data_IF_849475222923
#
_entry.id   IF_849475222923
#
_cell.length_a   1.000
_cell.length_b   1.000
_cell.length_c   1.000
_cell.angle_alpha   90.00
_cell.angle_beta   90.00
_cell.angle_gamma   90.00
#
_symmetry.space_group_name_H-M   'P 1'
#
loop_
_entity.id
_entity.type
_entity.pdbx_description
1 polymer ?
#
# COMPACT_ATOMS: atom_id res chain seq x y z
N UNK A 1 -0.33 -35.78 6.31
CA UNK A 1 0.45 -34.48 6.89
C UNK A 1 -0.20 -33.74 7.05
N UNK A 2 -0.66 -32.98 8.32
CA UNK A 2 -1.10 -31.45 8.71
C UNK A 2 -0.10 -30.68 8.09
N UNK A 3 0.12 -30.37 6.73
CA UNK A 3 0.42 -29.02 6.30
C UNK A 3 0.06 -27.74 7.57
N UNK A 4 1.07 -27.43 8.00
CA UNK A 4 0.76 -26.25 9.32
C UNK A 4 0.71 -24.74 8.34
N UNK A 5 -0.68 -24.97 7.87
CA UNK A 5 -1.40 -23.60 7.62
C UNK A 5 -0.73 -22.22 8.52
N UNK A 6 0.45 -21.83 7.46
CA UNK A 6 1.15 -20.35 7.43
C UNK A 6 -0.09 -19.17 8.08
N UNK A 7 0.28 -18.33 9.07
CA UNK A 7 -0.05 -16.84 9.19
C UNK A 7 -0.75 -16.09 7.56
N UNK A 8 -1.81 -15.76 7.42
CA UNK A 8 -2.42 -14.92 6.44
C UNK A 8 -1.84 -13.46 6.74
N UNK A 9 -1.02 -13.23 5.76
CA UNK A 9 -0.03 -11.87 5.20
C UNK A 9 -1.32 -10.90 4.49
N UNK A 10 -1.50 -9.61 5.06
CA UNK A 10 -2.44 -8.71 4.60
C UNK A 10 -1.08 -7.91 3.93
N UNK A 11 -1.71 -7.49 2.26
CA UNK A 11 -0.63 -6.59 1.97
C UNK A 11 -1.20 -5.54 1.92
N UNK A 12 -1.69 -4.17 1.78
CA UNK A 12 -1.89 -2.75 1.73
C UNK A 12 -1.51 -1.97 1.04
N UNK A 13 -2.26 -1.62 -0.55
CA UNK A 13 -1.57 -0.80 -1.51
C UNK A 13 -2.55 0.08 -1.56
N UNK A 14 -1.85 1.72 -1.41
CA UNK A 14 -2.44 2.73 -1.33
C UNK A 14 -2.13 3.46 -2.79
N UNK A 15 -3.03 3.65 -3.49
CA UNK A 15 -3.69 4.24 -4.62
C UNK A 15 -3.61 6.05 -4.73
N UNK A 16 -2.50 6.47 -3.67
CA UNK A 16 -2.86 7.98 -3.41
C UNK A 16 -3.09 9.02 -4.87
N UNK A 17 -4.56 10.03 -4.92
CA UNK A 17 -4.64 10.97 -5.88
C UNK A 17 -6.14 10.54 -6.54
N UNK A 18 -6.91 9.74 -5.40
CA UNK A 18 -8.35 9.69 -6.46
C UNK A 18 -8.38 9.20 -7.38
N UNK A 19 -8.20 7.82 -7.85
CA UNK A 19 -8.13 7.43 -8.93
C UNK A 19 -9.39 7.44 -9.72
N UNK A 20 -9.67 7.42 -11.33
CA UNK A 20 -11.02 7.67 -12.16
C UNK A 20 -11.88 6.19 -11.51
N UNK A 21 -12.52 5.84 -10.88
CA UNK A 21 -13.40 5.15 -11.01
C UNK A 21 -14.10 4.18 -12.21
N UNK A 22 -14.20 5.30 -12.63
CA UNK A 22 -15.04 5.25 -14.01
C UNK A 22 -14.35 5.13 -15.40
N UNK A 23 -13.21 5.24 -15.31
CA UNK A 23 -12.20 5.05 -16.40
C UNK A 23 -11.45 3.74 -15.48
N UNK A 24 -11.64 3.40 -14.47
CA UNK A 24 -11.13 1.98 -14.08
C UNK A 24 -11.73 0.86 -14.47
N UNK A 25 -13.08 0.84 -13.85
CA UNK A 25 -14.12 -0.18 -13.70
C UNK A 25 -15.09 0.53 -14.70
N UNK A 26 -15.00 0.59 -15.71
CA UNK A 26 -16.10 1.08 -17.17
C UNK A 26 -17.53 0.28 -16.99
N UNK A 27 -18.30 1.32 -16.57
CA UNK A 27 -19.79 0.94 -17.16
C UNK A 27 -19.92 0.80 -18.88
N UNK A 28 -19.27 -0.01 -19.42
CA UNK A 28 -19.20 0.64 -20.86
C UNK A 28 -20.52 0.56 -21.69
N UNK A 29 -21.53 -0.13 -21.24
CA UNK A 29 -22.48 -0.31 -22.02
C UNK A 29 -23.58 0.63 -21.47
N UNK A 30 -23.54 1.94 -20.64
CA UNK A 30 -24.06 2.53 -20.03
C UNK A 30 -23.92 3.78 -20.87
N UNK A 31 -25.28 4.52 -21.21
CA UNK A 31 -25.07 5.88 -22.32
C UNK A 31 -24.70 6.96 -21.57
N UNK A 32 -25.17 6.83 -20.05
CA UNK A 32 -24.23 8.33 -19.63
C UNK A 32 -22.92 7.97 -19.45
N UNK A 33 -22.57 7.24 -19.71
CA UNK A 33 -20.87 7.01 -19.46
C UNK A 33 -20.41 7.74 -20.70
N UNK A 34 -20.39 7.66 -22.15
CA UNK A 34 -20.55 8.17 -23.18
C UNK A 34 -20.91 9.62 -23.47
N UNK A 35 -22.07 10.18 -22.69
CA UNK A 35 -22.38 11.27 -22.68
C UNK A 35 -21.78 12.18 -22.09
N UNK A 36 -20.99 11.83 -20.81
CA UNK A 36 -20.74 12.71 -19.59
C UNK A 36 -18.65 12.69 -19.92
N UNK A 37 -18.55 11.59 -20.59
CA UNK A 37 -17.34 10.82 -21.07
C UNK A 37 -16.42 11.42 -22.53
N UNK A 38 -16.67 12.97 -23.40
CA UNK A 38 -16.59 12.99 -24.96
C UNK A 38 -15.31 13.10 -25.13
N UNK A 39 -14.06 12.94 -24.24
CA UNK A 39 -13.06 13.51 -23.85
C UNK A 39 -12.38 12.49 -23.93
N UNK A 40 -12.58 11.69 -22.45
CA UNK A 40 -11.73 10.30 -21.51
C UNK A 40 -12.69 9.03 -21.72
N UNK A 41 -13.58 9.12 -22.59
CA UNK A 41 -14.69 8.06 -22.65
C UNK A 41 -13.26 6.89 -23.45
N UNK A 42 -13.52 5.66 -22.86
CA UNK A 42 -12.84 4.50 -23.37
C UNK A 42 -14.15 3.65 -24.43
N UNK A 43 -13.36 3.41 -25.85
CA UNK A 43 -14.59 3.14 -26.45
C UNK A 43 -15.06 1.65 -25.97
N UNK A 44 -16.57 0.96 -26.38
CA UNK A 44 -16.70 -0.17 -25.62
C UNK A 44 -15.67 -1.42 -26.24
N UNK A 45 -15.48 -1.10 -27.15
CA UNK A 45 -14.45 -2.40 -28.46
C UNK A 45 -12.94 -2.65 -27.67
N UNK A 46 -12.94 -1.62 -26.60
CA UNK A 46 -11.46 -1.01 -26.22
C UNK A 46 -11.20 -2.00 -24.38
N UNK A 47 -12.26 -1.63 -23.75
CA UNK A 47 -12.49 -2.30 -22.55
C UNK A 47 -13.06 -3.72 -22.78
N UNK A 48 -11.79 -3.87 -21.22
CA UNK A 48 -12.28 -5.69 -20.86
C UNK A 48 -12.88 -5.87 -20.31
N UNK A 49 -14.05 -7.21 -20.79
CA UNK A 49 -15.27 -7.06 -20.13
C UNK A 49 -15.06 -8.20 -18.70
N UNK A 50 -15.71 -7.11 -17.57
CA UNK A 50 -15.93 -8.10 -16.46
C UNK A 50 -17.40 -9.16 -16.45
N UNK A 51 -18.00 -8.33 -16.94
CA UNK A 51 -19.91 -9.07 -17.25
C UNK A 51 -20.35 -7.93 -18.29
N UNK A 52 -21.73 -8.19 -18.88
CA UNK A 52 -22.06 -7.54 -19.42
C UNK A 52 -22.20 -5.79 -18.98
N UNK A 53 -22.21 -5.53 -17.95
CA UNK A 53 -22.07 -4.05 -17.68
C UNK A 53 -21.17 -2.94 -17.72
N UNK A 54 -19.81 -4.25 -16.69
CA UNK A 54 -18.41 -3.83 -16.35
C UNK A 54 -17.65 -3.96 -17.21
N UNK A 55 -16.43 -3.02 -17.41
CA UNK A 55 -14.75 -3.72 -17.48
C UNK A 55 -13.74 -2.89 -17.38
N UNK A 56 -12.87 -3.68 -17.38
CA UNK A 56 -11.76 -2.76 -16.80
C UNK A 56 -11.23 -1.76 -18.09
N UNK A 57 -10.40 -0.94 -17.77
CA UNK A 57 -9.76 -0.20 -18.74
C UNK A 57 -8.84 -1.21 -19.29
N UNK A 58 -8.60 -0.93 -20.56
CA UNK A 58 -7.62 -1.55 -21.39
C UNK A 58 -6.26 -1.77 -20.80
N UNK A 59 -5.33 -0.75 -19.99
CA UNK A 59 -4.15 -1.10 -20.05
C UNK A 59 -4.13 -1.92 -18.87
N UNK A 60 -5.34 -2.45 -18.09
CA UNK A 60 -5.22 -3.18 -16.76
C UNK A 60 -5.48 -4.94 -17.01
N UNK A 61 -5.37 -5.17 -18.47
CA UNK A 61 -5.08 -6.62 -18.91
C UNK A 61 -3.98 -6.91 -17.76
N UNK A 62 -2.93 -7.67 -17.20
CA UNK A 62 -2.36 -8.06 -16.17
C UNK A 62 -3.80 -8.45 -15.14
N UNK A 63 -4.30 -7.28 -14.33
CA UNK A 63 -4.82 -7.43 -13.30
C UNK A 63 -6.31 -8.51 -14.11
N UNK A 64 -6.96 -7.47 -15.22
CA UNK A 64 -7.31 -8.85 -15.62
C UNK A 64 -7.64 -10.46 -16.14
N UNK A 65 -6.22 -11.00 -16.42
CA UNK A 65 -6.00 -12.21 -16.52
C UNK A 65 -6.12 -12.81 -15.12
N UNK A 66 -5.62 -12.15 -13.85
CA UNK A 66 -6.31 -12.51 -12.44
C UNK A 66 -7.56 -12.73 -11.99
N UNK A 67 -8.18 -11.37 -12.55
CA UNK A 67 -9.52 -11.73 -12.34
C UNK A 67 -10.08 -12.87 -12.99
N UNK A 68 -9.79 -13.32 -14.58
CA UNK A 68 -10.30 -14.37 -15.11
C UNK A 68 -9.73 -15.95 -14.07
N UNK A 69 -8.74 -15.64 -13.65
CA UNK A 69 -8.34 -17.16 -12.77
C UNK A 69 -9.57 -16.63 -11.34
N UNK A 70 -10.00 -16.37 -11.45
CA UNK A 70 -11.16 -15.97 -9.79
C UNK A 70 -10.26 -15.28 -9.11
N UNK A 71 -8.90 -14.41 -9.19
CA UNK A 71 -8.19 -13.98 -7.90
C UNK A 71 -8.61 -12.81 -7.42
N UNK A 72 -9.29 -11.85 -8.30
CA UNK A 72 -9.76 -10.96 -8.18
C UNK A 72 -11.25 -9.75 -7.58
N UNK A 73 -11.87 -9.37 -6.47
CA UNK A 73 -12.99 -8.87 -6.39
C UNK A 73 -12.89 -7.57 -6.25
N UNK A 74 -13.68 -7.05 -7.12
CA UNK A 74 -13.96 -5.48 -7.35
C UNK A 74 -14.98 -5.06 -6.29
N UNK A 75 -14.97 -3.93 -5.17
CA UNK A 75 -15.55 -3.58 -4.78
C UNK A 75 -16.10 -2.36 -5.28
N UNK A 76 -16.98 -2.49 -5.73
CA UNK A 76 -17.51 -1.01 -6.01
C UNK A 76 -18.69 0.33 -5.41
N UNK A 77 -18.68 1.68 -5.53
CA UNK A 77 -19.30 2.36 -5.01
C UNK A 77 -18.86 2.56 -3.57
N UNK A 78 -17.82 2.31 -3.29
CA UNK A 78 -17.14 2.40 -1.67
C UNK A 78 -16.98 3.82 -1.09
N UNK A 79 -17.01 4.03 -0.03
CA UNK A 79 -16.98 5.57 0.50
C UNK A 79 -17.27 5.81 1.98
N UNK A 80 -17.52 7.19 2.11
CA UNK A 80 -17.40 7.12 3.44
C UNK A 80 -19.14 8.23 3.89
N UNK A 81 -19.85 8.39 4.10
CA UNK A 81 -20.79 9.46 4.46
C UNK A 81 -20.08 10.60 4.62
N UNK A 82 -21.05 11.65 3.94
CA UNK A 82 -20.86 13.06 4.00
C UNK A 82 -19.24 13.09 2.87
N UNK A 83 -18.82 13.15 2.08
CA UNK A 83 -17.79 12.76 1.77
C UNK A 83 -16.84 14.31 1.11
N UNK A 84 -15.76 14.15 1.80
CA UNK A 84 -15.22 15.62 1.80
C UNK A 84 -13.93 15.44 0.57
N UNK A 85 -13.82 16.54 -0.40
CA UNK A 85 -13.03 16.49 -1.64
C UNK A 85 -11.47 16.98 -1.47
N UNK A 86 -11.30 16.75 -0.32
CA UNK A 86 -9.79 17.12 0.31
C UNK A 86 -8.85 15.48 0.20
N UNK A 87 -7.74 15.82 -0.38
CA UNK A 87 -6.81 14.26 0.00
C UNK A 87 -6.66 14.13 1.44
N UNK A 88 -6.19 15.40 1.94
CA UNK A 88 -5.38 14.78 3.28
C UNK A 88 -6.67 14.18 4.56
N UNK A 89 -7.74 15.39 4.08
CA UNK A 89 -9.00 14.19 4.90
C UNK A 89 -9.63 13.54 4.82
N UNK A 90 -9.46 13.00 3.55
CA UNK A 90 -10.46 11.82 3.16
C UNK A 90 -9.01 10.36 2.99
N UNK A 91 -8.34 10.87 3.18
CA UNK A 91 -6.97 9.71 3.38
C UNK A 91 -6.91 9.48 5.10
N UNK A 92 -6.88 10.41 5.83
CA UNK A 92 -7.33 10.62 6.94
C UNK A 92 -8.19 9.74 7.56
N UNK A 93 -9.42 9.68 6.75
CA UNK A 93 -10.67 8.88 7.53
C UNK A 93 -10.12 7.82 6.57
N UNK A 94 -10.18 7.44 5.58
CA UNK A 94 -9.25 5.74 5.27
C UNK A 94 -8.48 5.05 6.14
N UNK A 95 -7.65 6.25 6.68
CA UNK A 95 -6.63 5.76 7.32
C UNK A 95 -6.88 5.32 8.75
N UNK A 96 -8.01 6.53 9.31
CA UNK A 96 -8.16 5.93 10.77
C UNK A 96 -9.63 4.68 10.67
N UNK A 97 -10.11 5.01 9.44
CA UNK A 97 -11.40 3.96 9.93
C UNK A 97 -12.43 5.15 10.43
N UNK A 98 -12.64 6.74 10.58
CA UNK A 98 -13.38 7.42 11.58
C UNK A 98 -13.57 8.41 10.73
N UNK A 99 -14.58 8.91 10.12
CA UNK A 99 -15.38 10.15 9.07
C UNK A 99 -15.82 11.30 9.83
N UNK A 100 -15.82 10.44 11.45
CA UNK A 100 -16.83 11.88 12.06
C UNK A 100 -16.03 12.84 13.31
N UNK A 101 -14.87 12.01 13.62
CA UNK A 101 -14.27 12.94 13.93
C UNK A 101 -12.48 12.60 13.93
N UNK A 102 -11.66 13.70 14.29
CA UNK A 102 -10.07 13.41 14.36
C UNK A 102 -9.57 12.75 15.21
N UNK A 103 -8.94 11.94 15.07
CA UNK A 103 -8.31 10.50 15.94
C UNK A 103 -6.97 10.45 15.37
N UNK A 104 -5.91 9.53 16.06
CA UNK A 104 -4.35 10.11 15.82
C UNK A 104 -4.02 8.77 15.34
N UNK A 105 -5.06 6.75 15.81
CA UNK A 105 -4.34 6.08 16.13
C UNK A 105 -5.36 5.50 14.15
N UNK A 106 -4.27 4.79 13.35
CA UNK A 106 -5.09 4.28 12.46
C UNK A 106 -5.47 2.96 12.63
N UNK A 107 -6.40 1.97 11.50
CA UNK A 107 -7.08 0.87 11.64
C UNK A 107 -5.90 -0.10 11.81
N UNK A 108 -4.81 0.14 10.84
CA UNK A 108 -3.64 -1.22 10.50
C UNK A 108 -2.56 -1.11 11.79
N UNK A 109 -2.81 -0.05 12.72
CA UNK A 109 -2.13 0.41 13.34
C UNK A 109 -2.95 -0.63 14.74
N UNK A 110 -3.98 -0.61 14.93
CA UNK A 110 -4.80 -1.30 15.65
C UNK A 110 -4.69 -2.33 15.79
N UNK A 111 -5.02 -3.10 14.60
CA UNK A 111 -4.88 -4.37 14.46
C UNK A 111 -3.81 -5.22 14.59
N UNK A 112 -2.52 -4.61 14.73
CA UNK A 112 -0.93 -4.56 14.94
C UNK A 112 -1.29 -5.13 16.27
N UNK A 113 -1.39 -4.12 17.41
CA UNK A 113 -1.71 -4.27 18.25
C UNK A 113 -1.88 -5.02 18.95
N UNK A 114 -3.25 -5.68 18.55
CA UNK A 114 -4.37 -6.94 18.87
C UNK A 114 -3.88 -8.26 18.02
N UNK A 115 -2.96 -8.14 17.39
CA UNK A 115 -2.29 -8.95 16.74
C UNK A 115 -0.38 -9.73 16.99
N UNK A 116 0.22 -8.53 17.79
CA UNK A 116 1.17 -8.50 18.76
C UNK A 116 1.18 -7.77 19.90
N UNK A 117 0.47 -8.03 21.26
CA UNK A 117 -0.37 -7.00 22.09
C UNK A 117 1.58 -7.01 23.27
N UNK A 118 2.18 -7.83 23.01
CA UNK A 118 3.61 -7.65 23.72
C UNK A 118 4.28 -7.36 23.29
N UNK A 119 4.46 -7.30 21.96
CA UNK A 119 5.61 -6.78 20.88
C UNK A 119 6.78 -7.19 20.82
N UNK A 120 6.24 -8.63 20.68
CA UNK A 120 7.42 -9.74 20.49
C UNK A 120 8.11 -9.72 19.11
N UNK A 121 7.44 -9.64 18.16
CA UNK A 121 7.79 -9.10 16.71
C UNK A 121 8.07 -7.48 16.49
N UNK A 122 8.91 -6.76 15.98
CA UNK A 122 9.45 -5.72 15.83
C UNK A 122 8.68 -5.61 14.12
N UNK A 123 9.00 -6.57 13.45
CA UNK A 123 8.75 -6.77 12.17
C UNK A 123 7.34 -7.41 12.11
N UNK A 124 6.16 -7.19 12.80
CA UNK A 124 4.66 -7.41 12.77
C UNK A 124 4.43 -7.09 11.58
N UNK A 125 4.25 -5.53 11.48
CA UNK A 125 4.31 -4.79 10.24
C UNK A 125 5.33 -4.31 9.44
N UNK A 126 5.59 -4.13 8.23
CA UNK A 126 6.53 -3.52 7.64
C UNK A 126 5.79 -2.25 6.31
N UNK A 127 6.17 -1.39 6.41
CA UNK A 127 5.98 0.00 5.50
C UNK A 127 7.54 0.29 4.05
N UNK A 128 7.07 -0.27 3.25
CA UNK A 128 7.80 0.20 1.98
C UNK A 128 7.35 1.58 1.74
N UNK A 129 8.65 2.89 1.64
CA UNK A 129 7.63 4.27 1.71
C UNK A 129 8.49 5.33 2.22
N UNK A 130 8.70 6.24 1.81
CA UNK A 130 9.29 7.78 2.70
C UNK A 130 8.39 8.43 3.84
N UNK A 131 7.90 7.71 5.16
CA UNK A 131 7.50 8.03 6.57
C UNK A 131 6.37 7.02 7.00
N UNK A 132 5.88 6.81 8.09
CA UNK A 132 4.62 5.84 8.34
C UNK A 132 3.36 6.38 8.07
N UNK A 133 2.46 5.42 7.42
CA UNK A 133 1.53 6.16 6.77
C UNK A 133 0.77 6.20 8.08
N UNK A 134 -0.66 6.95 8.35
CA UNK A 134 -1.11 7.60 9.43
C UNK A 134 -1.84 5.61 9.79
N UNK A 135 -2.26 5.16 8.99
CA UNK A 135 -3.05 3.93 8.41
C UNK A 135 -2.21 2.96 9.68
N UNK A 136 -0.91 2.76 9.90
CA UNK A 136 0.13 2.25 10.79
C UNK A 136 0.32 2.57 12.36
N UNK A 137 0.05 3.92 12.18
CA UNK A 137 0.28 4.66 13.68
C UNK A 137 -1.06 4.31 14.75
N UNK A 138 -0.45 3.72 15.69
CA UNK A 138 -1.11 3.77 17.03
C UNK A 138 -0.21 3.77 18.46
N UNK A 139 -0.31 3.82 19.47
CA UNK A 139 0.34 3.93 20.37
C UNK A 139 0.58 2.75 21.11
N UNK A 140 2.04 2.29 21.61
CA UNK A 140 2.41 1.25 21.64
C UNK A 140 2.84 -0.10 20.53
N UNK A 141 3.01 0.54 19.07
CA UNK A 141 2.87 0.12 18.31
C UNK A 141 3.89 0.50 17.14
N UNK A 142 5.22 -0.60 16.97
CA UNK A 142 6.05 -0.01 16.41
C UNK A 142 6.14 -0.31 14.94
N UNK A 143 6.42 0.17 13.68
CA UNK A 143 6.72 0.03 12.17
C UNK A 143 7.33 -0.09 11.46
N UNK A 144 8.31 -0.56 10.76
CA UNK A 144 9.56 -0.47 10.01
C UNK A 144 8.79 0.32 9.19
N UNK A 145 9.73 1.48 8.70
CA UNK A 145 8.92 2.40 7.38
C UNK A 145 10.67 2.34 6.61
N UNK A 146 10.67 1.47 5.43
CA UNK A 146 11.97 1.42 4.31
C UNK A 146 11.89 2.28 2.91
N UNK A 147 12.86 2.95 2.87
CA UNK A 147 12.51 3.73 2.02
C UNK A 147 13.56 3.03 0.84
N UNK A 148 14.50 2.41 1.00
CA UNK A 148 15.23 1.74 0.19
C UNK A 148 15.34 0.43 1.04
N UNK A 149 15.22 -0.76 0.73
CA UNK A 149 16.05 -1.87 1.76
C UNK A 149 17.14 -2.51 1.23
N UNK A 150 17.47 -1.98 0.37
CA UNK A 150 19.09 -2.57 -0.08
C UNK A 150 19.84 -1.62 0.92
N UNK A 151 19.69 -0.03 1.02
CA UNK A 151 20.23 0.39 1.69
C UNK A 151 19.80 1.10 3.36
N UNK A 152 18.93 0.11 3.80
CA UNK A 152 18.10 0.41 4.89
C UNK A 152 19.43 0.05 6.44
N UNK A 153 18.96 1.34 6.57
CA UNK A 153 19.89 1.38 8.10
C UNK A 153 19.87 2.49 9.13
N UNK A 154 20.35 2.34 10.18
CA UNK A 154 20.29 3.76 10.49
C UNK A 154 21.58 3.64 11.65
N UNK A 155 22.20 4.86 11.57
CA UNK A 155 23.30 4.85 11.87
C UNK A 155 24.73 4.25 11.30
N UNK A 156 23.99 4.08 9.67
CA UNK A 156 25.13 3.34 9.28
C UNK A 156 26.76 3.23 8.23
N UNK A 157 26.97 4.69 9.25
CA UNK A 157 28.46 5.55 9.22
C UNK A 157 29.05 4.80 10.10
N UNK A 158 28.22 3.98 11.00
CA UNK A 158 29.12 3.88 12.86
C UNK A 158 28.83 1.86 12.36
N UNK A 159 30.28 1.29 12.98
CA UNK A 159 30.69 0.16 12.42
C UNK A 159 30.53 -0.30 14.27
N UNK A 160 29.69 -1.47 14.10
CA UNK A 160 29.56 -2.25 15.52
C UNK A 160 28.18 -1.50 16.23
N UNK A 161 27.00 -2.87 16.15
CA UNK A 161 26.18 -2.50 16.85
C UNK A 161 26.01 -1.95 18.28
N UNK A 162 26.58 -2.16 19.49
CA UNK A 162 27.05 -1.73 20.98
C UNK A 162 27.30 -0.10 20.02
N UNK A 163 28.14 0.35 19.41
CA UNK A 163 28.72 1.79 19.23
C UNK A 163 27.60 2.45 18.92
N UNK A 164 26.33 1.53 17.62
CA UNK A 164 25.47 2.29 17.60
C UNK A 164 24.02 2.83 18.30
N UNK A 165 23.97 1.73 18.94
CA UNK A 165 23.37 1.90 20.35
C UNK A 165 23.76 2.48 21.40
N UNK A 166 24.94 2.77 21.92
CA UNK A 166 25.62 3.50 22.64
C UNK A 166 25.69 5.38 22.09
N UNK A 167 25.54 5.37 20.37
CA UNK A 167 25.38 6.52 19.77
C UNK A 167 23.80 7.22 20.29
N UNK A 168 22.89 6.39 20.05
CA UNK A 168 21.21 6.42 20.47
C UNK A 168 21.26 6.74 21.78
N UNK A 169 21.93 6.11 23.04
CA UNK A 169 21.75 6.62 24.48
C UNK A 169 22.60 7.77 24.79
N UNK A 170 23.64 8.18 23.65
CA UNK A 170 24.16 9.31 24.02
C UNK A 170 23.71 10.69 23.65
N UNK A 171 22.90 10.08 22.12
CA UNK A 171 21.61 11.13 21.52
C UNK A 171 20.44 11.39 22.34
N UNK A 172 19.87 10.36 22.79
CA UNK A 172 18.71 10.55 23.79
C UNK A 172 18.88 11.66 25.19
N UNK A 173 20.35 10.83 26.08
CA UNK A 173 20.37 12.07 27.09
C UNK A 173 21.51 13.36 26.18
N UNK A 174 21.64 13.28 25.29
CA UNK A 174 22.17 14.79 24.86
C UNK A 174 21.17 15.87 24.87
N UNK A 175 19.80 15.33 24.27
CA UNK A 175 19.08 16.29 24.14
C UNK A 175 17.76 16.27 25.23
N UNK A 176 18.02 15.02 25.75
CA UNK A 176 17.14 15.00 27.01
C UNK A 176 16.74 16.55 27.81
N UNK A 177 17.89 17.35 28.15
CA UNK A 177 17.62 19.27 28.37
C UNK A 177 16.93 19.70 27.63
N UNK A 178 16.86 19.52 26.52
CA UNK A 178 15.86 20.81 25.45
C UNK A 178 14.84 20.04 24.79
N UNK A 179 14.44 18.91 24.82
CA UNK A 179 12.91 18.00 24.86
C UNK A 179 12.39 17.72 26.18
N UNK A 180 12.99 17.84 27.45
CA UNK A 180 12.30 17.03 28.74
C UNK A 180 12.92 15.39 29.04
N UNK A 181 12.99 15.37 30.33
CA UNK A 181 12.98 13.66 30.91
C UNK A 181 11.83 12.50 30.62
N UNK A 182 11.06 13.25 30.04
CA UNK A 182 9.21 12.99 29.65
C UNK A 182 9.61 11.39 28.81
N UNK A 183 7.70 10.68 28.89
CA UNK A 183 7.56 10.02 28.23
C UNK A 183 8.09 9.83 26.67
N UNK A 184 8.90 11.37 26.34
CA UNK A 184 8.58 11.50 24.71
C UNK A 184 10.23 10.88 24.73
N UNK A 185 11.27 11.17 25.38
CA UNK A 185 12.75 10.78 25.48
C UNK A 185 12.21 9.02 25.65
N UNK A 186 11.66 8.63 25.83
CA UNK A 186 11.30 7.40 26.50
C UNK A 186 11.00 6.78 24.94
N UNK A 187 10.13 7.36 24.47
CA UNK A 187 9.47 7.04 23.09
C UNK A 187 10.50 6.88 22.47
N UNK A 188 11.07 7.71 21.76
CA UNK A 188 12.24 8.03 21.10
C UNK A 188 13.07 7.41 20.89
N UNK A 189 13.91 6.87 22.50
CA UNK A 189 14.80 6.15 22.68
C UNK A 189 14.33 4.48 22.33
N UNK A 190 13.64 4.17 22.87
CA UNK A 190 12.90 2.84 21.94
C UNK A 190 12.39 2.97 20.62
N UNK A 191 11.38 3.56 19.78
CA UNK A 191 11.88 3.39 18.61
C UNK A 191 12.52 3.48 17.65
N UNK A 192 13.84 4.33 17.96
CA UNK A 192 15.19 3.99 18.07
C UNK A 192 15.86 2.48 17.95
N UNK A 193 16.00 2.40 18.70
CA UNK A 193 16.49 0.85 19.11
C UNK A 193 15.59 0.01 18.13
N UNK A 194 14.03 -0.02 18.18
CA UNK A 194 13.67 -1.31 17.28
C UNK A 194 13.59 -0.53 16.06
N UNK A 195 13.90 0.45 15.44
CA UNK A 195 14.25 0.85 14.21
C UNK A 195 15.46 0.49 13.64
N UNK A 196 16.63 0.19 14.80
CA UNK A 196 18.00 -0.38 14.79
C UNK A 196 17.55 -2.34 14.43
N UNK A 197 17.04 -2.41 15.25
CA UNK A 197 16.91 -4.21 15.43
C UNK A 197 16.20 -4.52 13.84
N UNK A 198 15.08 -4.08 13.61
CA UNK A 198 14.39 -4.08 12.80
C UNK A 198 14.92 -4.14 11.47
N UNK A 199 16.07 -2.34 11.43
CA UNK A 199 17.07 -2.85 9.87
C UNK A 199 17.97 -4.00 9.68
N UNK A 200 18.71 -4.25 10.86
CA UNK A 200 19.37 -5.58 11.19
C UNK A 200 18.97 -6.73 9.96
N UNK A 201 17.70 -7.37 10.98
CA UNK A 201 16.60 -8.43 9.98
C UNK A 201 16.59 -8.31 8.97
N UNK A 202 15.72 -6.42 8.67
CA UNK A 202 14.85 -6.75 7.11
C UNK A 202 16.30 -7.14 6.21
N UNK A 203 17.56 -6.77 6.53
CA UNK A 203 18.48 -6.50 4.94
C UNK A 203 18.99 -8.13 5.15
N UNK A 204 18.58 -9.10 6.19
CA UNK A 204 19.11 -9.96 5.85
C UNK A 204 17.60 -11.16 4.59
N UNK A 205 16.80 -11.04 4.33
CA UNK A 205 15.47 -10.49 3.29
C UNK A 205 16.53 -10.50 2.34
N UNK A 206 17.66 -9.92 1.42
CA UNK A 206 17.78 -9.76 0.81
C UNK A 206 18.94 -11.02 0.23
N UNK A 207 19.70 -11.02 1.45
CA UNK A 207 20.31 -12.73 1.08
C UNK A 207 19.91 -14.21 0.91
N UNK A 208 18.42 -13.97 1.83
CA UNK A 208 17.38 -15.12 1.55
C UNK A 208 16.41 -15.37 0.29
N UNK A 209 16.45 -14.41 -0.51
CA UNK A 209 15.80 -14.11 -1.59
C UNK A 209 16.37 -14.47 -2.26
N UNK A 210 15.77 -15.48 -3.46
CA UNK A 210 16.31 -15.81 -5.18
C UNK A 210 15.01 -16.28 -5.74
N UNK A 211 14.42 -15.88 -7.21
CA UNK A 211 13.27 -15.67 -7.71
C UNK A 211 13.85 -15.52 -8.89
N UNK A 212 13.07 -16.26 -10.14
CA UNK A 212 13.10 -16.22 -11.71
C UNK A 212 12.36 -14.80 -12.31
N UNK A 213 11.72 -14.88 -11.07
CA UNK A 213 10.81 -13.59 -12.06
C UNK A 213 11.35 -12.10 -11.51
N UNK A 214 10.91 -11.26 -12.72
CA UNK A 214 11.85 -9.99 -13.35
C UNK A 214 11.24 -9.10 -12.60
N UNK A 215 11.28 -8.00 -11.87
CA UNK A 215 10.32 -6.78 -11.37
C UNK A 215 10.92 -5.93 -12.33
N UNK A 216 10.37 -5.14 -12.56
CA UNK A 216 10.40 -3.31 -13.04
C UNK A 216 10.86 -2.39 -12.33
N UNK A 217 11.52 -1.69 -13.41
CA UNK A 217 12.72 -1.09 -12.41
C UNK A 217 12.33 0.44 -11.73
N UNK A 218 10.55 0.92 -12.19
CA UNK A 218 9.85 1.75 -10.99
C UNK A 218 9.81 1.62 -10.07
N UNK A 219 9.57 3.03 -9.53
CA UNK A 219 9.70 2.34 -7.92
C UNK A 219 8.39 1.48 -7.28
N UNK A 220 6.82 1.55 -8.25
CA UNK A 220 6.27 0.68 -7.31
C UNK A 220 6.50 -0.61 -7.33
N UNK A 221 6.62 -1.45 -8.74
CA UNK A 221 7.43 -2.72 -9.01
C UNK A 221 8.09 -2.93 -7.41
N UNK A 222 8.96 -2.25 -7.50
CA UNK A 222 10.65 -2.11 -6.50
C UNK A 222 9.97 -2.71 -5.67
N UNK A 223 8.84 -1.81 -4.87
CA UNK A 223 8.32 -1.94 -3.74
C UNK A 223 7.18 -3.06 -3.24
N UNK A 224 7.13 -3.19 -4.43
CA UNK A 224 6.29 -4.81 -4.32
C UNK A 224 7.34 -6.18 -4.14
N UNK A 225 8.70 -5.50 -4.95
CA UNK A 225 9.94 -6.40 -4.77
C UNK A 225 10.19 -6.68 -3.24
N UNK A 226 10.10 -5.50 -2.65
CA UNK A 226 10.66 -5.71 -1.29
C UNK A 226 9.54 -6.51 -0.23
N UNK A 227 8.52 -6.16 -0.70
CA UNK A 227 7.30 -7.06 0.15
C UNK A 227 7.46 -8.48 -0.34
N UNK A 228 8.13 -8.87 -1.34
CA UNK A 228 7.60 -10.14 -1.47
C UNK A 228 8.91 -10.89 -0.69
N UNK A 229 10.50 -9.62 -0.83
CA UNK A 229 11.86 -10.86 0.06
C UNK A 229 11.24 -10.51 1.65
N UNK A 230 10.42 -9.46 2.13
CA UNK A 230 10.06 -9.62 3.44
C UNK A 230 9.20 -10.71 3.86
N UNK A 231 8.30 -11.00 3.08
CA UNK A 231 7.41 -12.20 3.25
C UNK A 231 8.07 -13.44 3.22
N UNK A 232 8.28 -13.73 1.74
CA UNK A 232 9.40 -15.01 1.96
C UNK A 232 10.64 -15.25 2.97
N UNK A 233 10.98 -14.50 3.59
CA UNK A 233 12.34 -14.55 4.51
C UNK A 233 11.58 -14.62 5.76
N UNK A 234 10.02 -15.01 6.12
CA UNK A 234 9.30 -15.27 6.77
C UNK A 234 9.43 -14.92 8.88
N UNK A 235 9.90 -13.26 8.48
CA UNK A 235 10.00 -13.03 10.01
C UNK A 235 9.15 -12.95 10.88
N UNK A 236 7.62 -13.48 10.31
CA UNK A 236 6.40 -13.40 11.27
C UNK A 236 5.20 -12.10 11.09
N UNK A 237 6.19 -11.39 9.86
CA UNK A 237 4.84 -10.38 9.21
C UNK A 237 3.95 -10.47 8.97
N UNK A 238 2.69 -9.85 9.32
CA UNK A 238 1.37 -10.14 9.03
C UNK A 238 1.05 -8.99 8.77
N UNK A 239 1.15 -7.48 8.35
CA UNK A 239 0.98 -6.64 7.88
C UNK A 239 1.84 -5.81 6.88
N UNK A 240 1.88 -5.66 5.55
CA UNK A 240 2.52 -5.56 4.50
C UNK A 240 1.96 -3.98 3.82
N UNK A 241 2.76 -2.65 4.11
CA UNK A 241 2.28 -1.73 3.48
C UNK A 241 2.98 -0.70 2.05
N UNK A 242 2.02 -0.81 1.20
CA UNK A 242 2.89 0.06 0.21
C UNK A 242 1.82 1.05 -0.84
N UNK A 243 2.61 2.18 -1.42
CA UNK A 243 1.54 2.94 -2.21
C UNK A 243 2.64 3.70 -2.87
N UNK A 244 2.01 4.17 -4.02
CA UNK A 244 1.92 5.33 -5.00
C UNK A 244 2.50 6.34 -4.22
N UNK A 245 3.53 6.93 -4.29
CA UNK A 245 3.82 8.91 -4.77
C UNK A 245 2.75 9.22 -4.42
N UNK A 246 2.60 9.57 -3.29
CA UNK A 246 1.46 10.81 -3.24
C UNK A 246 0.97 12.01 -4.20
N UNK A 247 -0.78 11.87 -4.79
CA UNK A 247 -0.92 12.31 -5.73
C UNK A 247 -0.64 12.13 -7.04
N UNK A 248 -0.06 10.82 -7.49
CA UNK A 248 0.45 10.28 -8.26
C UNK A 248 -1.34 9.92 -9.31
N UNK A 249 -2.10 9.51 -8.66
CA UNK A 249 -3.51 9.31 -9.15
C UNK A 249 -4.44 10.46 -9.26
N UNK A 250 -3.66 12.02 -9.32
CA UNK A 250 -4.38 13.22 -9.38
C UNK A 250 -4.77 13.49 -10.30
N UNK A 251 -5.43 13.09 -11.63
CA UNK A 251 -5.52 13.70 -13.24
C UNK A 251 -6.51 14.68 -13.49
N UNK A 252 -6.02 15.81 -13.44
CA UNK A 252 -6.82 16.76 -13.53
C UNK A 252 -6.46 17.35 -14.84
N UNK A 253 -5.83 16.82 -15.44
CA UNK A 253 -5.39 17.17 -17.00
C UNK A 253 -4.56 15.66 -17.67
N UNK A 254 -4.57 15.59 -18.75
CA UNK A 254 -3.77 14.48 -19.61
C UNK A 254 -4.63 13.02 -18.86
N UNK A 255 -5.40 12.93 -18.79
CA UNK A 255 -5.58 11.91 -17.73
C UNK A 255 -5.42 10.55 -18.90
N UNK A 256 -6.11 10.63 -20.05
CA UNK A 256 -6.23 9.91 -21.43
C UNK A 256 -4.46 9.36 -21.40
N UNK A 257 -3.61 10.22 -21.03
CA UNK A 257 -2.01 9.68 -21.45
C UNK A 257 -1.95 8.96 -20.03
N UNK A 258 -2.18 10.31 -18.73
CA UNK A 258 -1.40 9.15 -17.51
C UNK A 258 -2.46 8.18 -16.86
N UNK A 259 -3.49 8.23 -17.00
CA UNK A 259 -4.40 7.36 -16.55
C UNK A 259 -3.90 5.97 -16.75
N UNK A 260 -3.67 5.83 -18.36
CA UNK A 260 -3.16 4.50 -18.87
C UNK A 260 -1.72 3.45 -18.15
N UNK A 261 -0.94 4.62 -18.51
CA UNK A 261 0.41 4.81 -18.24
C UNK A 261 0.53 4.27 -16.85
N UNK A 262 -0.26 4.63 -15.71
CA UNK A 262 -0.77 4.18 -14.47
C UNK A 262 -0.91 2.91 -13.94
N UNK A 263 -2.29 2.58 -14.72
CA UNK A 263 -2.67 1.68 -13.98
C UNK A 263 -2.10 0.40 -15.10
N UNK A 264 -1.15 0.60 -16.47
CA UNK A 264 -0.01 -0.43 -16.86
C UNK A 264 0.82 -0.62 -15.85
N UNK A 265 1.33 0.55 -14.94
CA UNK A 265 2.82 0.31 -14.38
C UNK A 265 2.24 -0.70 -12.90
N UNK A 266 1.21 0.19 -12.55
CA UNK A 266 0.63 -0.70 -11.30
C UNK A 266 0.23 -2.32 -11.58
N UNK A 267 -0.91 -2.35 -12.61
CA UNK A 267 -1.45 -3.73 -12.40
C UNK A 267 -0.23 -4.87 -13.21
N UNK A 268 0.96 -4.49 -13.87
CA UNK A 268 2.05 -5.24 -13.99
C UNK A 268 2.84 -5.38 -12.90
N UNK A 269 2.92 -4.29 -11.55
CA UNK A 269 3.58 -4.80 -10.44
C UNK A 269 2.79 -5.63 -9.79
N UNK A 270 1.70 -5.72 -9.85
CA UNK A 270 0.64 -6.59 -8.93
C UNK A 270 1.00 -7.56 -9.59
N UNK A 271 0.97 -7.96 -10.55
CA UNK A 271 0.85 -9.14 -11.36
C UNK A 271 1.92 -9.90 -11.41
N UNK A 272 3.12 -9.57 -11.38
CA UNK A 272 4.73 -9.95 -11.22
C UNK A 272 4.73 -10.31 -9.55
N UNK A 273 4.08 -9.58 -9.19
CA UNK A 273 4.23 -9.92 -7.32
C UNK A 273 3.33 -11.19 -7.24
N UNK A 274 2.09 -11.44 -7.13
CA UNK A 274 1.35 -12.59 -7.68
C UNK A 274 2.09 -13.57 -7.61
N UNK A 275 2.79 -13.29 -9.19
CA UNK A 275 3.73 -14.61 -10.24
C UNK A 275 5.17 -14.90 -9.32
N UNK A 276 5.63 -14.19 -8.34
CA UNK A 276 6.49 -14.78 -7.82
C UNK A 276 5.90 -15.29 -6.19
N UNK A 277 5.00 -14.50 -5.31
CA UNK A 277 4.14 -14.94 -4.64
C UNK A 277 4.02 -16.99 -5.19
N UNK A 278 3.21 -17.17 -6.53
CA UNK A 278 3.24 -18.56 -6.76
C UNK A 278 4.31 -19.04 -7.10
N UNK A 279 5.40 -18.69 -7.76
CA UNK A 279 6.77 -19.21 -7.63
C UNK A 279 7.28 -19.87 -6.51
N UNK A 280 6.97 -19.25 -5.46
CA UNK A 280 7.46 -19.02 -4.03
C UNK A 280 6.45 -20.24 -3.24
N UNK A 281 5.82 -20.49 -3.67
CA UNK A 281 4.48 -20.92 -2.93
C UNK A 281 3.35 -20.25 -2.08
N UNK A 282 3.85 -19.55 -1.88
CA UNK A 282 3.37 -18.20 -0.51
C UNK A 282 1.75 -17.77 -0.83
N UNK A 283 1.55 -17.61 -2.81
CA UNK A 283 -0.11 -17.07 -2.74
C UNK A 283 -0.89 -17.38 -2.04
N UNK A 284 -0.94 -19.02 -1.13
CA UNK A 284 -2.49 -18.84 -0.60
C UNK A 284 -2.16 -18.15 0.40
N UNK A 285 -0.92 -17.22 1.11
CA UNK A 285 -0.91 -16.88 2.44
C UNK A 285 -1.40 -15.56 2.62
N UNK A 286 -0.82 -14.69 1.14
CA UNK A 286 -1.39 -13.39 1.06
C UNK A 286 -2.81 -12.80 0.46
N UNK A 287 -3.10 -11.75 1.44
CA UNK A 287 -4.09 -10.93 0.49
C UNK A 287 -3.89 -9.85 0.23
N UNK A 288 -3.74 -9.14 -0.95
CA UNK A 288 -4.07 -8.10 -1.66
C UNK A 288 -4.95 -6.86 -1.45
N UNK A 289 -4.78 -6.15 -0.75
CA UNK A 289 -6.14 -4.59 -0.60
C UNK A 289 -5.19 -3.48 -1.61
N UNK A 290 -6.00 -3.20 -2.27
CA UNK A 290 -5.64 -1.72 -3.04
C UNK A 290 -6.63 -0.94 -3.19
N UNK A 291 -6.85 -0.04 -2.59
CA UNK A 291 -7.35 1.47 -2.13
C UNK A 291 -7.31 3.05 -2.48
N UNK A 292 -8.10 3.61 -2.82
CA UNK A 292 -7.82 5.19 -2.80
C UNK A 292 -8.69 5.96 -2.32
N UNK A 293 -8.64 7.26 -1.71
CA UNK A 293 -9.23 8.15 -0.59
C UNK A 293 -10.87 8.49 -1.43
N UNK A 294 -10.92 8.44 -2.24
CA UNK A 294 -12.09 8.84 -3.15
C UNK A 294 -11.98 8.64 -4.55
N UNK A 295 -13.39 9.00 -5.54
CA UNK A 295 -13.28 8.66 -7.01
C UNK A 295 -13.46 10.37 -7.21
N UNK A 296 -14.02 10.48 -8.98
CA UNK A 296 -13.80 11.33 -9.61
C UNK A 296 -14.76 11.90 -9.86
N UNK A 297 -15.47 12.81 -10.74
CA UNK A 297 -16.81 12.87 -11.13
C UNK A 297 -17.35 12.54 -12.34
N UNK A 298 -18.93 12.40 -12.28
CA UNK A 298 -19.19 12.02 -13.44
C UNK A 298 -18.87 12.58 -14.55
N UNK A 299 -19.09 13.67 -14.85
CA UNK A 299 -18.69 14.65 -16.00
C UNK A 299 -16.83 15.30 -16.04
N UNK A 300 -16.56 14.72 -17.17
CA UNK A 300 -15.07 15.33 -17.64
C UNK A 300 -14.68 16.80 -17.12
N UNK A 301 -13.83 17.27 -16.90
CA UNK A 301 -13.33 18.51 -16.84
C UNK A 301 -12.39 18.84 -17.83
N UNK A 302 -12.46 19.23 -18.96
CA UNK A 302 -11.32 19.52 -19.89
C UNK A 302 -10.90 18.00 -20.21
N UNK A 303 -8.97 18.04 -20.22
CA UNK A 303 -8.31 16.65 -20.06
C UNK A 303 -8.36 15.69 -19.16
N UNK A 304 -9.18 15.91 -17.96
CA UNK A 304 -8.57 14.99 -16.93
C UNK A 304 -10.47 15.69 -16.29
N UNK A 305 -10.58 14.98 -15.05
CA UNK A 305 -11.65 15.17 -13.92
C UNK A 305 -11.22 15.88 -12.87
N UNK A 306 -12.64 16.72 -12.19
CA UNK A 306 -12.24 16.80 -10.85
C UNK A 306 -12.84 15.68 -9.69
N UNK A 307 -12.73 16.46 -8.51
CA UNK A 307 -12.81 15.46 -7.40
C UNK A 307 -14.40 15.03 -7.03
N UNK A 308 -14.38 13.45 -7.06
CA UNK A 308 -15.81 13.06 -6.93
C UNK A 308 -16.57 12.63 -5.60
N UNK A 309 -16.90 11.64 -5.61
CA UNK A 309 -17.35 10.44 -4.49
C UNK A 309 -17.46 9.84 -5.19
N UNK A 310 -17.64 8.24 -4.05
CA UNK A 310 -17.84 7.11 -4.70
C UNK A 310 -16.42 6.28 -5.11
N UNK A 311 -15.81 5.41 -5.13
CA UNK A 311 -14.23 4.68 -5.67
C UNK A 311 -14.55 3.24 -5.70
N UNK A 312 -13.05 2.91 -5.99
CA UNK A 312 -13.17 1.42 -6.67
C UNK A 312 -12.38 0.48 -5.65
N UNK A 313 -12.42 -0.39 -5.04
CA UNK A 313 -10.93 -1.21 -4.67
C UNK A 313 -11.29 -2.15 -4.87
N UNK A 314 -9.50 -2.94 -4.93
CA UNK A 314 -9.42 -4.17 -4.99
C UNK A 314 -9.03 -5.05 -3.85
N UNK A 315 -9.43 -6.29 -3.92
CA UNK A 315 -9.29 -7.65 -3.32
C UNK A 315 -8.51 -8.46 -4.45
N UNK A 316 -7.27 -8.78 -3.76
CA UNK A 316 -6.51 -9.77 -4.95
C UNK A 316 -5.93 -11.47 -3.92
N UNK A 317 -6.00 -12.32 -4.22
CA UNK A 317 -5.44 -13.68 -3.72
C UNK A 317 -6.27 -14.45 -3.92
N UNK A 318 -5.75 -15.57 -3.26
CA UNK A 318 -6.18 -17.04 -3.64
C UNK A 318 -7.37 -17.53 -2.89
N UNK A 319 -7.40 -16.64 -1.82
CA UNK A 319 -8.73 -16.57 -0.60
C UNK A 319 -9.95 -15.75 -1.11
N UNK A 320 -9.43 -15.09 -2.63
CA UNK A 320 -10.76 -14.21 -2.45
C UNK A 320 -11.76 -14.93 -3.16
#
# INVERSE_FOLDING_TARGET
MTAKQKDRVLVVLQMSGAYDALNTVIPYNDPLYMDYRKVLRVEPEQVLPLDEHVGLHPSMAPLKALYDEGKVAVLQGIGYPNPIRSHFRSMDIWHTAEPTKMVTDGWLGRAIRDLDPHKENILTAVNFGRGLPRALAAPGVSVASVGNLETYGVLTGIQGEDQRVEALDIFARTYSPAIGNGPVNDYLSQTGLDALKGADILTTALHTYSSSVTYNRDLFAQWLKNVAQVHLADFGTRILYTGVNPGTFDTHANQNISLPKLWGEVTNAVSTFYQDLKEHHANEEVVIFMFTEFGRRVQENGSGTDHGSGGVAFVIGDAV
#
